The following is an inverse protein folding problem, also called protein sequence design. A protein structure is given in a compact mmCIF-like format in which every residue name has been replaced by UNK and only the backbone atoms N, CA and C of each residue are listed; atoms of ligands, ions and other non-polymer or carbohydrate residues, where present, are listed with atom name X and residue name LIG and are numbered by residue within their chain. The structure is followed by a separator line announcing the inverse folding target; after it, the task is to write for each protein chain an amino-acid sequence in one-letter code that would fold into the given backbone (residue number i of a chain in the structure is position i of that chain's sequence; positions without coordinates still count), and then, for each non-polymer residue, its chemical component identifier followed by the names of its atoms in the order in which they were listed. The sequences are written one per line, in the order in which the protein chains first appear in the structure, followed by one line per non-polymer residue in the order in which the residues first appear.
data_IF_330653767237
#
_entry.id   IF_330653767237
#
_cell.length_a   1.000
_cell.length_b   1.000
_cell.length_c   1.000
_cell.angle_alpha   90.00
_cell.angle_beta   90.00
_cell.angle_gamma   90.00
#
_symmetry.space_group_name_H-M   'P 1'
#
loop_
_entity.id
_entity.type
_entity.pdbx_description
1 polymer ?
#
# COMPACT_ATOMS: atom_id res chain seq x y z
N UNK A 1 12.42 -15.43 13.16
CA UNK A 1 13.00 -13.88 12.40
C UNK A 1 11.98 -14.46 11.10
N UNK A 2 11.98 -15.42 9.86
CA UNK A 2 11.21 -16.02 9.24
C UNK A 2 9.71 -15.18 8.69
N UNK A 3 8.63 -15.25 9.88
CA UNK A 3 7.72 -15.03 9.90
C UNK A 3 7.17 -13.55 9.80
N UNK A 4 8.19 -12.74 10.06
CA UNK A 4 8.04 -11.97 10.46
C UNK A 4 8.17 -10.71 8.97
N UNK A 5 9.61 -11.44 8.29
CA UNK A 5 9.82 -10.90 6.71
C UNK A 5 8.84 -11.47 5.67
N UNK A 6 8.24 -12.66 6.33
CA UNK A 6 7.32 -12.75 5.26
C UNK A 6 6.06 -12.61 5.25
N UNK A 7 5.49 -11.84 6.99
CA UNK A 7 4.15 -11.03 6.80
C UNK A 7 4.66 -9.61 6.03
N UNK A 8 5.65 -9.14 6.59
CA UNK A 8 6.04 -7.82 6.20
C UNK A 8 5.63 -7.51 4.11
N UNK A 9 6.64 -8.65 3.70
CA UNK A 9 6.27 -9.04 2.13
C UNK A 9 5.22 -9.63 1.59
N UNK A 10 3.71 -9.87 2.33
CA UNK A 10 2.61 -10.25 2.17
C UNK A 10 2.31 -8.65 2.38
N UNK A 11 2.48 -7.99 3.27
CA UNK A 11 1.74 -6.61 3.56
C UNK A 11 2.17 -5.83 2.03
N UNK A 12 3.20 -5.81 1.16
CA UNK A 12 3.86 -4.75 0.74
C UNK A 12 3.02 -5.18 -0.52
N UNK A 13 3.26 -6.52 -0.98
CA UNK A 13 2.55 -7.19 -1.93
C UNK A 13 0.61 -6.45 -2.18
N UNK A 14 0.50 -6.68 -1.01
CA UNK A 14 -0.96 -6.46 -1.04
C UNK A 14 -1.45 -5.11 -1.28
N UNK A 15 -0.92 -4.41 -0.80
CA UNK A 15 -1.16 -3.01 -0.66
C UNK A 15 -0.59 -2.46 -2.03
N UNK A 16 0.13 -2.98 -2.34
CA UNK A 16 0.66 -2.40 -4.05
C UNK A 16 -0.54 -3.18 -4.76
N UNK A 17 -0.55 -4.38 -4.99
CA UNK A 17 -2.08 -4.69 -5.62
C UNK A 17 -3.13 -3.39 -5.80
N UNK A 18 -3.53 -3.65 -4.27
CA UNK A 18 -4.61 -2.87 -3.98
C UNK A 18 -4.65 -1.73 -4.22
N UNK A 19 -3.83 -0.58 -4.22
CA UNK A 19 -3.32 0.47 -4.83
C UNK A 19 -3.51 0.51 -6.37
N UNK A 20 -2.96 -0.56 -7.03
CA UNK A 20 -3.51 -0.25 -8.36
C UNK A 20 -4.40 -0.67 -8.93
N UNK A 21 -5.37 -1.45 -8.19
CA UNK A 21 -7.07 -1.85 -8.54
C UNK A 21 -7.65 -0.86 -8.20
N UNK A 22 -7.42 -0.26 -7.07
CA UNK A 22 -8.33 1.03 -6.71
C UNK A 22 -8.83 2.22 -7.52
N UNK A 23 -7.00 2.51 -8.14
CA UNK A 23 -6.53 3.65 -8.73
C UNK A 23 -7.48 3.30 -10.16
N UNK A 24 -7.20 2.12 -10.57
CA UNK A 24 -7.90 1.94 -12.05
C UNK A 24 -9.56 1.77 -12.25
N UNK A 25 -10.07 0.99 -11.07
CA UNK A 25 -11.11 0.42 -11.23
C UNK A 25 -12.11 1.07 -9.62
N UNK A 26 -11.65 2.13 -9.03
CA UNK A 26 -12.81 2.72 -7.85
C UNK A 26 -12.50 1.64 -6.63
N UNK A 27 -13.67 1.81 -5.76
CA UNK A 27 -13.59 1.03 -4.37
C UNK A 27 -14.57 0.01 -4.82
N UNK A 28 -14.85 -0.60 -6.16
CA UNK A 28 -15.93 -1.90 -6.77
C UNK A 28 -14.69 -3.12 -6.65
N UNK A 29 -13.90 -2.88 -6.19
CA UNK A 29 -12.52 -3.62 -6.58
C UNK A 29 -12.68 -4.82 -4.95
N UNK A 30 -12.68 -5.59 -4.97
CA UNK A 30 -12.95 -7.45 -3.92
C UNK A 30 -11.61 -7.30 -3.44
N UNK A 31 -11.84 -7.34 -2.00
CA UNK A 31 -10.51 -8.21 -1.07
C UNK A 31 -10.07 -9.62 -1.63
N UNK A 32 -11.11 -10.50 -2.08
CA UNK A 32 -10.14 -11.87 -3.06
C UNK A 32 -9.54 -11.05 -4.29
N UNK A 33 -10.14 -10.33 -4.92
CA UNK A 33 -9.51 -9.39 -6.41
C UNK A 33 -8.30 -9.25 -6.19
N UNK A 34 -8.00 -8.43 -4.73
CA UNK A 34 -6.48 -7.72 -4.43
C UNK A 34 -5.75 -9.07 -4.32
N UNK A 35 -6.11 -10.10 -3.74
CA UNK A 35 -5.25 -11.45 -2.90
C UNK A 35 -5.14 -12.14 -3.69
N UNK A 36 -5.72 -12.46 -5.00
CA UNK A 36 -5.60 -13.05 -6.17
C UNK A 36 -4.30 -12.28 -7.24
N UNK A 37 -4.55 -11.10 -7.41
CA UNK A 37 -3.38 -10.00 -7.63
C UNK A 37 -2.09 -9.32 -7.40
N UNK A 38 -1.76 -9.69 -5.73
CA UNK A 38 -1.13 -10.29 -4.73
C UNK A 38 -0.56 -11.40 -5.12
N UNK A 39 -1.07 -12.51 -5.25
CA UNK A 39 -0.70 -13.75 -4.97
C UNK A 39 -0.39 -13.84 -3.94
N UNK A 40 -1.34 -13.69 -3.27
CA UNK A 40 -1.63 -14.06 -1.10
C UNK A 40 -2.40 -14.87 -1.26
N UNK A 41 -2.77 -15.52 -0.19
CA UNK A 41 -3.92 -16.36 0.14
C UNK A 41 -4.56 -15.54 1.08
N UNK A 42 -6.11 -15.57 0.48
CA UNK A 42 -7.34 -14.91 1.16
C UNK A 42 -7.56 -14.92 2.45
N UNK A 43 -7.50 -16.21 3.17
CA UNK A 43 -7.21 -16.07 4.37
C UNK A 43 -5.72 -15.01 5.18
N UNK A 44 -4.95 -15.56 5.09
CA UNK A 44 -3.61 -14.19 5.19
C UNK A 44 -4.07 -12.73 4.84
N UNK A 45 -4.78 -12.51 3.88
CA UNK A 45 -5.21 -10.95 3.54
C UNK A 45 -6.46 -10.49 4.56
N UNK A 46 -7.66 -11.38 4.91
CA UNK A 46 -8.10 -11.19 5.93
C UNK A 46 -7.65 -10.89 7.27
N UNK A 47 -6.89 -12.21 7.48
CA UNK A 47 -6.23 -11.81 8.75
C UNK A 47 -5.46 -10.48 9.31
N UNK A 48 -4.91 -10.00 7.78
CA UNK A 48 -4.64 -9.25 8.56
C UNK A 48 -5.13 -7.48 8.12
N UNK A 49 -6.53 -7.65 7.15
CA UNK A 49 -7.20 -7.15 7.31
C UNK A 49 -8.96 -7.35 7.31
N UNK A 50 -9.38 -7.55 8.08
CA UNK A 50 -10.61 -7.91 8.54
C UNK A 50 -11.57 -7.74 7.83
N UNK A 51 -11.67 -6.29 7.23
CA UNK A 51 -12.37 -5.39 6.42
C UNK A 51 -11.89 -5.09 5.01
N UNK A 52 -12.88 -4.66 4.02
CA UNK A 52 -12.39 -4.12 2.61
C UNK A 52 -12.00 -2.39 2.79
N UNK A 53 -12.49 -1.70 4.23
CA UNK A 53 -12.17 -0.44 4.37
C UNK A 53 -11.02 -0.54 5.68
N UNK A 54 -10.55 -1.13 6.30
CA UNK A 54 -9.15 -1.56 6.74
C UNK A 54 -8.26 -1.89 5.74
N UNK A 55 -8.59 -2.40 4.49
CA UNK A 55 -7.65 -2.39 3.19
C UNK A 55 -7.29 -1.14 2.66
N UNK A 56 -8.16 -0.70 2.70
CA UNK A 56 -8.45 1.03 1.92
C UNK A 56 -7.70 2.08 3.01
N UNK A 57 -7.48 1.85 3.98
CA UNK A 57 -7.01 2.71 5.12
C UNK A 57 -5.51 2.42 5.21
N UNK A 58 -5.00 1.19 5.25
CA UNK A 58 -3.40 0.58 4.28
C UNK A 58 -3.25 1.39 3.45
N UNK A 59 -3.37 0.87 2.50
CA UNK A 59 -3.33 1.90 1.28
C UNK A 59 -3.16 3.23 1.34
N UNK A 60 -4.18 4.26 1.85
CA UNK A 60 -4.21 5.26 2.25
C UNK A 60 -2.91 5.48 2.94
N UNK A 61 -2.89 4.91 4.13
CA UNK A 61 -1.67 5.17 4.89
C UNK A 61 -0.39 5.21 4.49
N UNK A 62 -0.19 4.43 3.18
CA UNK A 62 0.94 4.07 2.75
C UNK A 62 1.20 5.12 1.60
N UNK A 63 0.00 5.65 1.52
CA UNK A 63 0.27 6.82 0.53
C UNK A 63 0.80 8.19 1.23
N UNK A 64 0.61 7.94 2.54
CA UNK A 64 0.67 9.46 3.28
C UNK A 64 2.31 9.21 3.56
N UNK A 65 2.47 7.64 4.08
CA UNK A 65 4.12 7.60 4.57
C UNK A 65 4.75 8.09 3.14
N UNK A 66 4.48 7.66 1.62
CA UNK A 66 5.29 7.61 0.53
C UNK A 66 5.85 9.63 0.41
N UNK A 67 4.48 9.95 0.56
CA UNK A 67 4.29 11.27 0.50
C UNK A 67 5.00 12.11 1.63
N UNK A 68 5.16 11.91 2.28
CA UNK A 68 5.74 11.82 3.66
C UNK A 68 7.58 12.14 3.53
N UNK A 69 7.88 10.76 2.74
CA UNK A 69 8.96 10.40 2.39
C UNK A 69 9.61 11.30 1.52
N UNK A 70 8.94 11.47 0.35
CA UNK A 70 9.60 12.46 -0.58
C UNK A 70 9.22 14.02 -0.25
N UNK A 71 8.63 14.44 1.27
CA UNK A 71 8.59 15.43 1.48
C UNK A 71 9.69 15.53 2.01
N UNK A 72 10.35 14.71 3.04
CA UNK A 72 11.13 15.07 3.89
C UNK A 72 12.96 15.04 2.96
N UNK A 73 12.91 13.91 2.10
CA UNK A 73 13.94 13.89 0.70
C UNK A 73 14.00 15.27 0.57
N UNK A 74 12.63 16.24 0.09
CA UNK A 74 12.75 17.20 -0.65
C UNK A 74 13.71 18.04 0.15
N UNK A 75 12.76 18.10 0.96
CA UNK A 75 13.66 19.30 2.07
C UNK A 75 15.09 19.22 1.98
N UNK A 76 16.13 18.36 1.47
CA UNK A 76 17.55 18.22 1.91
C UNK A 76 17.91 18.84 0.69
N UNK A 77 17.29 19.44 -0.52
CA UNK A 77 17.15 19.90 -1.65
C UNK A 77 17.26 20.94 -1.71
N UNK A 78 18.62 21.79 -2.01
CA UNK A 78 18.63 23.86 -2.66
C UNK A 78 17.49 24.05 -2.93
N UNK A 79 16.54 23.63 -4.08
CA UNK A 79 15.30 23.98 -4.03
C UNK A 79 14.19 22.67 -3.50
N UNK A 80 13.54 23.24 -2.84
CA UNK A 80 12.37 22.11 -2.08
C UNK A 80 11.46 21.91 -2.88
N UNK A 81 11.00 23.11 -3.33
CA UNK A 81 9.98 22.59 -4.08
C UNK A 81 9.83 21.97 -5.44
N UNK A 82 10.94 22.36 -6.28
CA UNK A 82 10.94 21.62 -7.33
C UNK A 82 11.31 20.00 -7.20
N UNK A 83 12.50 19.91 -6.23
CA UNK A 83 12.12 18.37 -5.78
C UNK A 83 11.17 17.75 -5.25
N UNK A 84 10.11 18.19 -4.51
CA UNK A 84 8.81 17.83 -4.53
C UNK A 84 7.59 17.60 -5.81
N UNK A 85 7.95 18.43 -6.70
CA UNK A 85 6.50 18.45 -7.48
C UNK A 85 7.39 17.68 -8.55
N UNK A 86 8.67 17.15 -8.73
CA UNK A 86 8.86 15.86 -9.58
C UNK A 86 8.41 14.80 -9.18
#
# INVERSE_FOLDING_TARGET
MLRRADALRNHERVVAAARELFAARGLDVTVPEVAARAGVGRATVYRSYPSKEELVLAVARDGFRSLQARTLAALAADDAYRALSD
#
